data_IF_876030584290
#
_entry.id   IF_876030584290
#
_cell.length_a   1.000
_cell.length_b   1.000
_cell.length_c   1.000
_cell.angle_alpha   90.00
_cell.angle_beta   90.00
_cell.angle_gamma   90.00
#
_symmetry.space_group_name_H-M   'P 1'
#
loop_
_entity.id
_entity.type
_entity.pdbx_description
1 polymer ?
#
# COMPACT_ATOMS: atom_id res chain seq x y z
N UNK A 1 -46.38 51.72 -7.50
CA UNK A 1 -45.26 51.51 -6.93
C UNK A 1 -45.28 50.71 -6.17
N UNK A 2 -43.61 50.00 -6.83
CA UNK A 2 -42.87 49.20 -5.77
C UNK A 2 -41.37 49.26 -6.13
N UNK A 3 -40.29 49.80 -5.17
CA UNK A 3 -39.24 49.97 -4.57
C UNK A 3 -38.64 48.98 -5.18
N UNK A 4 -37.63 48.18 -6.56
CA UNK A 4 -36.35 47.68 -6.00
C UNK A 4 -35.51 47.80 -6.20
N UNK A 5 -35.20 48.03 -4.57
CA UNK A 5 -34.29 47.83 -4.05
C UNK A 5 -32.83 46.97 -4.60
N UNK A 6 -31.89 47.56 -5.41
CA UNK A 6 -30.90 47.14 -5.09
C UNK A 6 -29.86 46.84 -4.66
N UNK A 7 -29.88 44.82 -4.70
CA UNK A 7 -29.51 44.14 -3.97
C UNK A 7 -27.63 43.99 -4.35
N UNK A 8 -27.26 44.30 -5.58
CA UNK A 8 -26.55 43.87 -6.79
C UNK A 8 -25.29 45.27 -6.35
N UNK A 9 -25.25 45.85 -5.20
CA UNK A 9 -24.65 47.16 -5.51
C UNK A 9 -23.33 46.41 -4.07
N UNK A 10 -23.39 45.14 -3.29
CA UNK A 10 -22.63 45.08 -2.38
C UNK A 10 -21.34 43.58 -2.31
N UNK A 11 -21.27 43.56 -4.28
CA UNK A 11 -19.99 42.76 -4.35
C UNK A 11 -18.79 43.85 -4.88
N UNK A 12 -17.85 44.01 -3.18
CA UNK A 12 -16.79 45.11 -3.33
C UNK A 12 -16.27 44.64 -4.00
N UNK A 13 -15.46 45.80 -5.31
CA UNK A 13 -14.52 44.84 -5.56
C UNK A 13 -12.93 44.11 -5.11
N UNK A 14 -12.61 42.98 -6.07
CA UNK A 14 -11.78 41.88 -5.64
C UNK A 14 -10.41 42.44 -4.75
N UNK A 15 -10.49 42.54 -3.63
CA UNK A 15 -8.75 43.11 -3.28
C UNK A 15 -8.04 42.09 -4.09
N UNK A 16 -7.10 42.30 -5.26
CA UNK A 16 -6.03 41.75 -6.27
C UNK A 16 -4.54 41.58 -5.17
N UNK A 17 -4.46 42.89 -4.11
CA UNK A 17 -3.28 41.93 -3.32
C UNK A 17 -3.58 40.88 -2.32
N UNK A 18 -4.63 40.51 -2.05
CA UNK A 18 -4.62 39.00 -1.11
C UNK A 18 -4.71 38.21 -2.41
N UNK A 19 -4.78 37.78 -3.55
CA UNK A 19 -4.42 37.18 -4.56
C UNK A 19 -3.55 36.93 -5.23
N UNK A 20 -2.30 38.38 -4.96
CA UNK A 20 -0.89 38.41 -5.24
C UNK A 20 0.01 37.51 -4.04
N UNK A 21 -0.45 37.95 -3.00
CA UNK A 21 0.21 37.85 -1.79
C UNK A 21 0.04 36.34 -1.41
N UNK A 22 -1.36 35.58 -1.71
CA UNK A 22 -1.52 33.91 -1.81
C UNK A 22 -0.66 33.26 -2.65
N UNK A 23 -0.90 33.72 -4.24
CA UNK A 23 0.55 33.50 -4.87
C UNK A 23 1.44 33.22 -4.73
N UNK A 24 2.32 34.69 -4.49
CA UNK A 24 3.01 34.45 -3.50
C UNK A 24 4.13 33.29 -2.87
N UNK A 25 2.91 33.31 -1.31
CA UNK A 25 2.88 31.96 -0.76
C UNK A 25 3.23 30.69 -1.25
N UNK A 26 2.13 30.24 -2.01
CA UNK A 26 2.14 29.45 -2.98
C UNK A 26 3.41 28.84 -3.54
N UNK A 27 3.83 30.09 -4.65
CA UNK A 27 5.10 29.70 -4.91
C UNK A 27 6.58 29.16 -4.26
N UNK A 28 6.37 30.04 -3.08
CA UNK A 28 7.42 30.34 -2.03
C UNK A 28 7.34 28.97 -1.29
N UNK A 29 6.13 28.52 -1.12
CA UNK A 29 5.87 26.94 -0.55
C UNK A 29 6.68 25.97 -1.36
N UNK A 30 5.70 25.72 -2.91
CA UNK A 30 6.11 25.05 -3.74
C UNK A 30 8.17 24.91 -4.18
N UNK A 31 8.45 26.42 -3.56
CA UNK A 31 10.27 26.29 -3.78
C UNK A 31 10.79 25.33 -2.90
N UNK A 32 10.07 25.80 -1.61
CA UNK A 32 10.68 25.27 -0.73
C UNK A 32 10.54 23.75 -0.71
N UNK A 33 9.51 23.00 -0.94
CA UNK A 33 9.37 21.60 -1.15
C UNK A 33 10.49 20.97 -2.69
N UNK A 34 10.65 21.65 -3.35
CA UNK A 34 11.83 21.12 -4.50
C UNK A 34 13.20 21.54 -3.77
N UNK A 35 13.32 22.61 -3.05
CA UNK A 35 14.53 22.37 -2.58
C UNK A 35 14.85 21.75 -1.82
N UNK A 36 13.85 20.65 -1.07
CA UNK A 36 14.17 19.33 -0.23
C UNK A 36 13.90 20.11 1.20
N UNK A 37 13.15 21.49 1.46
CA UNK A 37 13.55 22.31 3.13
C UNK A 37 12.39 22.00 3.96
N UNK A 38 11.04 21.07 2.56
CA UNK A 38 10.02 20.59 3.79
C UNK A 38 10.31 19.11 3.11
N UNK A 39 10.07 17.91 4.01
CA UNK A 39 10.06 16.74 4.14
C UNK A 39 8.62 16.43 4.00
N UNK A 40 8.29 15.98 3.38
CA UNK A 40 6.94 14.73 2.61
C UNK A 40 6.61 13.99 4.08
N UNK A 41 4.75 14.43 4.77
CA UNK A 41 4.71 14.06 5.97
C UNK A 41 3.86 12.14 6.06
N UNK A 42 4.23 11.28 6.44
CA UNK A 42 3.47 9.54 6.46
C UNK A 42 2.22 9.58 6.70
N UNK A 43 1.31 10.63 6.59
CA UNK A 43 0.06 11.05 7.40
C UNK A 43 -0.43 11.04 8.50
N UNK A 44 -1.49 11.28 8.76
CA UNK A 44 -1.93 11.82 10.37
C UNK A 44 -3.30 10.38 10.65
N UNK A 45 -3.72 9.52 9.68
CA UNK A 45 -4.55 8.96 9.82
C UNK A 45 -4.67 8.13 8.36
N UNK A 46 -5.00 6.21 8.37
CA UNK A 46 -4.67 5.43 7.72
C UNK A 46 -5.24 5.74 5.99
N UNK A 47 -6.29 6.15 5.94
CA UNK A 47 -6.36 7.08 4.64
C UNK A 47 -5.50 7.87 4.15
N UNK A 48 -5.29 8.87 4.77
CA UNK A 48 -4.04 9.80 4.36
C UNK A 48 -2.64 8.85 4.10
N UNK A 49 -2.48 8.15 4.93
CA UNK A 49 -1.29 7.45 4.71
C UNK A 49 -1.41 6.38 3.47
N UNK A 50 -2.22 5.95 3.27
CA UNK A 50 -2.79 5.38 1.87
C UNK A 50 -2.97 6.04 0.00
N UNK A 51 -3.48 7.12 0.69
CA UNK A 51 -3.07 8.00 -0.26
C UNK A 51 -1.92 8.53 -0.68
N UNK A 52 -0.72 9.11 0.48
CA UNK A 52 0.28 9.34 -0.10
C UNK A 52 1.63 8.19 -0.19
N UNK A 53 1.41 7.33 -0.28
CA UNK A 53 1.78 6.06 -0.42
C UNK A 53 1.75 5.86 -1.75
N UNK A 54 0.29 5.37 -2.47
CA UNK A 54 0.03 5.83 -3.84
C UNK A 54 0.43 6.99 -4.57
N UNK A 55 0.51 8.08 -4.01
CA UNK A 55 0.92 8.88 -4.85
C UNK A 55 2.29 9.58 -4.77
N UNK A 56 3.06 8.70 -3.93
CA UNK A 56 4.63 8.18 -4.03
C UNK A 56 5.11 7.35 -5.01
N UNK A 57 3.93 6.62 -5.30
CA UNK A 57 4.29 5.38 -6.43
C UNK A 57 4.07 5.80 -7.67
N UNK A 58 3.11 6.71 -8.12
CA UNK A 58 2.33 7.19 -9.05
C UNK A 58 3.46 8.07 -9.34
N UNK A 59 3.90 9.18 -8.77
CA UNK A 59 4.54 10.42 -9.46
C UNK A 59 5.79 10.14 -8.75
N UNK A 60 6.33 8.89 -8.79
CA UNK A 60 8.34 9.06 -8.39
C UNK A 60 9.05 9.28 -9.59
N UNK A 61 9.92 9.82 -9.82
CA UNK A 61 10.11 10.62 -11.27
C UNK A 61 11.01 9.57 -11.26
N UNK A 62 11.68 8.86 -10.66
CA UNK A 62 13.22 8.30 -10.69
C UNK A 62 13.05 7.03 -10.32
N UNK A 63 11.92 5.81 -10.83
CA UNK A 63 12.46 4.36 -10.63
C UNK A 63 13.85 4.01 -11.09
N UNK A 64 14.16 3.10 -10.06
CA UNK A 64 15.44 1.95 -10.43
C UNK A 64 14.98 0.99 -11.20
N UNK A 65 16.53 0.40 -12.29
CA UNK A 65 16.03 -0.46 -13.09
C UNK A 65 15.83 -1.51 -12.20
N UNK A 66 14.86 -2.43 -12.68
CA UNK A 66 14.37 -3.56 -11.81
C UNK A 66 13.74 -2.88 -10.24
N UNK A 67 12.93 -2.02 -10.33
CA UNK A 67 11.93 -1.94 -9.29
C UNK A 67 10.84 -3.12 -8.92
N UNK A 68 10.63 -3.71 -7.52
CA UNK A 68 9.70 -4.54 -7.15
C UNK A 68 8.75 -3.88 -6.71
N UNK A 69 7.89 -3.88 -7.36
CA UNK A 69 6.25 -3.82 -6.40
C UNK A 69 5.55 -4.90 -5.77
N UNK A 70 5.50 -4.35 -4.70
CA UNK A 70 4.53 -5.13 -3.49
C UNK A 70 3.40 -4.63 -3.18
N UNK A 71 2.29 -5.67 -3.97
CA UNK A 71 0.76 -5.22 -3.71
C UNK A 71 0.14 -6.03 -2.64
N UNK A 72 -0.79 -5.57 -1.51
CA UNK A 72 -1.40 -6.62 -1.09
C UNK A 72 -2.16 -5.53 0.58
N UNK A 73 -2.82 -6.47 1.54
CA UNK A 73 -3.55 -5.74 2.21
C UNK A 73 -2.49 -5.07 3.68
N UNK A 74 -3.49 -4.70 4.57
CA UNK A 74 -2.63 -4.29 5.79
C UNK A 74 -1.66 -5.64 6.44
N UNK A 75 -2.23 -6.69 5.87
CA UNK A 75 -0.84 -7.65 6.80
C UNK A 75 0.30 -7.70 5.50
N UNK A 76 0.57 -7.18 4.17
CA UNK A 76 1.62 -6.82 3.76
C UNK A 76 2.51 -5.78 3.61
N UNK A 77 1.80 -4.54 4.40
CA UNK A 77 1.69 -2.98 4.68
C UNK A 77 2.65 -3.02 5.75
N UNK A 78 2.91 -4.82 6.92
CA UNK A 78 4.02 -4.07 7.86
C UNK A 78 4.80 -5.01 7.57
N UNK A 79 5.64 -5.42 6.07
CA UNK A 79 6.25 -5.88 5.65
C UNK A 79 7.34 -4.32 5.28
N UNK A 80 8.12 -4.01 6.37
CA UNK A 80 9.11 -2.73 6.21
C UNK A 80 10.09 -2.92 4.73
N UNK A 81 9.93 -1.79 4.09
CA UNK A 81 11.29 -1.86 2.84
C UNK A 81 12.22 -2.41 3.53
N UNK A 82 13.09 -1.50 4.36
CA UNK A 82 13.92 -1.87 4.84
C UNK A 82 14.72 -3.32 4.78
N UNK A 83 13.95 -4.46 5.16
CA UNK A 83 13.61 -5.33 5.19
C UNK A 83 13.71 -6.45 3.87
N UNK A 84 12.67 -5.68 2.77
CA UNK A 84 12.70 -6.13 1.65
C UNK A 84 13.67 -5.72 0.59
N UNK A 85 14.69 -4.37 0.86
CA UNK A 85 16.08 -4.27 0.02
C UNK A 85 15.16 -3.26 -1.38
N UNK A 86 16.44 -2.37 -0.98
CA UNK A 86 16.46 -1.27 -1.82
C UNK A 86 15.87 -0.92 -3.41
N UNK A 87 15.23 -2.03 -3.76
CA UNK A 87 14.34 -2.04 -5.20
C UNK A 87 13.24 -2.63 -5.09
N UNK A 88 12.80 -2.50 -3.35
CA UNK A 88 11.22 -3.20 -3.58
C UNK A 88 10.24 -1.84 -2.72
N UNK A 89 9.52 -1.37 -3.53
CA UNK A 89 8.42 -0.70 -2.88
C UNK A 89 6.96 -1.37 -2.60
N UNK A 90 7.19 -0.68 -1.45
CA UNK A 90 5.57 -1.39 -0.70
C UNK A 90 4.42 -0.99 -0.91
N UNK A 91 4.07 -1.01 -2.06
CA UNK A 91 2.50 -0.14 -1.81
C UNK A 91 1.24 -0.99 -1.46
N UNK A 92 1.64 -2.20 -0.65
CA UNK A 92 -0.03 -2.47 0.29
C UNK A 92 0.06 -1.62 0.87
N UNK A 93 -1.62 -1.58 1.41
CA UNK A 93 -2.36 -0.58 1.98
C UNK A 93 -3.42 -1.47 3.10
N UNK A 94 -3.19 -0.23 4.26
CA UNK A 94 -4.00 -0.54 5.45
C UNK A 94 -5.54 -0.69 4.86
N UNK A 95 -6.35 -1.48 5.24
CA UNK A 95 -7.61 -1.82 5.08
C UNK A 95 -7.75 -2.08 3.91
N UNK A 96 -6.95 -2.04 3.14
CA UNK A 96 -7.37 -2.23 1.29
C UNK A 96 -6.78 -3.97 0.87
N UNK A 97 -6.30 -3.89 -0.25
CA UNK A 97 -6.01 -5.46 -0.70
C UNK A 97 -5.55 -5.30 -1.74
N UNK A 98 -4.75 -6.36 -2.58
CA UNK A 98 -4.26 -6.57 -3.79
C UNK A 98 -4.75 -5.66 -4.82
N UNK A 99 -5.96 -5.87 -5.12
CA UNK A 99 -6.51 -5.79 -6.21
C UNK A 99 -6.37 -3.63 -7.05
N UNK A 100 -6.54 -3.27 -5.56
CA UNK A 100 -6.37 -1.89 -5.50
C UNK A 100 -4.75 -1.00 -6.05
N UNK A 101 -4.03 -2.26 -5.57
CA UNK A 101 -2.81 -2.29 -5.57
C UNK A 101 -1.83 -2.49 -6.96
N UNK A 102 -3.05 -3.39 -7.76
CA UNK A 102 -3.01 -3.71 -8.94
C UNK A 102 -3.22 -2.86 -10.17
N UNK A 103 -4.43 -2.18 -10.02
CA UNK A 103 -5.25 -0.98 -10.40
C UNK A 103 -4.83 0.13 -10.39
N UNK A 104 -3.93 0.50 -9.41
CA UNK A 104 -2.58 1.73 -9.31
C UNK A 104 -1.93 1.26 -10.42
N UNK A 105 -0.98 -0.06 -9.87
CA UNK A 105 -0.07 -0.07 -11.35
C UNK A 105 0.11 -0.63 -12.49
N UNK A 106 -1.66 -0.89 -12.89
CA UNK A 106 -1.99 -0.49 -14.21
C UNK A 106 -2.35 0.27 -14.98
N UNK A 107 -2.76 1.64 -14.29
CA UNK A 107 -3.29 3.10 -14.18
C UNK A 107 -1.41 3.94 -14.35
N UNK A 108 -0.61 3.15 -13.80
CA UNK A 108 0.74 4.21 -13.54
C UNK A 108 1.26 3.86 -15.35
N UNK A 109 1.84 5.31 -14.99
CA UNK A 109 3.04 5.07 -16.37
C UNK A 109 4.22 4.25 -16.58
N UNK A 110 4.61 4.07 -15.49
CA UNK A 110 5.93 3.32 -15.68
C UNK A 110 5.27 2.02 -14.89
N UNK A 111 5.90 1.10 -15.27
CA UNK A 111 5.70 -0.50 -14.91
C UNK A 111 7.01 -0.91 -13.92
N UNK A 112 6.76 -1.93 -12.84
CA UNK A 112 7.62 -2.58 -12.19
C UNK A 112 8.29 -3.47 -13.16
N UNK A 113 9.42 -4.20 -12.96
CA UNK A 113 9.54 -5.23 -13.53
C UNK A 113 9.34 -6.96 -13.53
N UNK A 114 9.13 -6.28 -12.11
CA UNK A 114 8.40 -7.92 -11.29
C UNK A 114 7.10 -7.02 -10.11
N UNK A 115 6.09 -7.67 -10.15
CA UNK A 115 5.18 -7.31 -8.87
C UNK A 115 4.92 -8.37 -8.16
N UNK A 116 5.01 -8.55 -7.22
CA UNK A 116 4.32 -9.07 -5.78
C UNK A 116 2.91 -8.98 -5.58
N UNK A 117 2.29 -9.87 -5.76
CA UNK A 117 0.77 -9.86 -4.95
C UNK A 117 0.55 -10.70 -4.27
N UNK A 118 0.13 -10.00 -3.01
CA UNK A 118 -0.45 -10.74 -2.07
C UNK A 118 -1.81 -11.85 -2.23
N UNK A 119 -2.05 -12.79 -2.14
CA UNK A 119 -3.08 -13.40 -2.32
C UNK A 119 -4.32 -14.16 -0.98
N UNK A 120 -5.03 -13.32 -0.86
CA UNK A 120 -5.53 -13.97 0.92
C UNK A 120 -7.61 -13.68 -0.02
N UNK A 121 -7.80 -13.52 1.71
CA UNK A 121 -8.99 -13.56 1.81
C UNK A 121 -9.95 -12.09 1.25
N UNK A 122 -8.85 -11.25 1.42
CA UNK A 122 -8.90 -9.64 1.64
C UNK A 122 -9.61 -9.27 -0.06
N UNK A 123 -9.11 -10.09 -1.12
CA UNK A 123 -8.97 -9.50 -1.81
C UNK A 123 -11.02 -9.48 -2.04
N UNK A 124 -11.83 -10.05 -1.59
CA UNK A 124 -13.38 -10.24 -1.25
C UNK A 124 -13.65 -8.53 -1.07
N UNK A 125 -13.14 -7.77 -0.39
CA UNK A 125 -13.11 -6.53 -0.54
C UNK A 125 -13.61 -5.48 -1.80
N UNK A 126 -12.49 -6.46 -2.53
CA UNK A 126 -12.49 -5.59 -4.26
C UNK A 126 -11.66 -4.45 -4.02
N UNK A 127 -11.75 -3.54 -5.12
CA UNK A 127 -11.43 -2.22 -5.57
C UNK A 127 -11.59 -1.25 -4.76
N UNK A 128 -10.77 -0.29 -4.07
CA UNK A 128 -10.72 0.52 -3.33
C UNK A 128 -11.56 1.98 -4.70
N UNK A 129 -12.72 2.05 -4.42
CA UNK A 129 -13.17 2.84 -5.54
C UNK A 129 -12.76 4.41 -5.70
N UNK A 130 -13.25 4.93 -3.75
CA UNK A 130 -12.72 6.35 -3.49
C UNK A 130 -11.42 6.59 -3.39
N UNK A 131 -10.78 5.73 -3.44
CA UNK A 131 -9.14 5.66 -3.43
C UNK A 131 -8.82 6.19 -5.18
N UNK A 132 -8.82 5.23 -5.98
CA UNK A 132 -8.89 5.54 -7.14
C UNK A 132 -9.54 6.65 -7.79
N UNK A 133 -10.66 6.99 -7.28
CA UNK A 133 -11.19 8.36 -7.86
C UNK A 133 -10.59 9.65 -7.17
N UNK A 134 -9.79 9.65 -5.94
CA UNK A 134 -9.00 10.84 -5.45
C UNK A 134 -7.96 10.71 -6.34
N UNK A 135 -6.97 9.82 -6.55
CA UNK A 135 -5.79 9.67 -7.08
C UNK A 135 -5.85 10.13 -8.46
N UNK A 136 -6.99 9.78 -9.32
CA UNK A 136 -7.02 10.12 -10.68
C UNK A 136 -8.02 11.35 -11.05
N UNK A 137 -8.29 11.83 -10.50
CA UNK A 137 -8.91 13.02 -10.18
C UNK A 137 -8.48 13.66 -12.04
N UNK A 138 -8.58 14.23 -12.85
CA UNK A 138 -8.33 14.72 -13.99
C UNK A 138 -7.76 15.62 -13.82
N UNK A 139 -7.77 16.93 -13.22
CA UNK A 139 -7.20 18.58 -13.12
C UNK A 139 -6.17 17.99 -12.03
N UNK A 140 -6.82 17.43 -11.05
CA UNK A 140 -5.60 17.23 -9.97
C UNK A 140 -4.52 16.36 -9.77
N UNK A 141 -4.71 15.38 -10.53
CA UNK A 141 -3.76 14.34 -11.45
C UNK A 141 -2.49 15.18 -11.71
N UNK A 142 -2.84 15.63 -12.95
CA UNK A 142 -1.38 16.85 -13.21
C UNK A 142 -1.31 17.71 -12.61
N UNK A 143 -2.04 18.45 -11.61
CA UNK A 143 -1.43 19.41 -10.61
C UNK A 143 -0.13 18.65 -9.45
N UNK A 144 -0.88 17.13 -9.05
CA UNK A 144 0.10 16.93 -8.39
C UNK A 144 1.21 16.00 -9.03
N UNK A 145 0.96 15.56 -10.20
CA UNK A 145 2.13 15.44 -11.24
C UNK A 145 3.32 16.92 -11.03
N UNK A 146 3.06 17.84 -11.72
CA UNK A 146 4.14 19.25 -11.99
C UNK A 146 4.27 19.84 -10.79
N UNK A 147 3.27 19.59 -9.63
CA UNK A 147 3.42 20.65 -8.29
C UNK A 147 3.22 19.90 -7.05
N UNK A 148 4.46 19.41 -6.29
CA UNK A 148 4.31 18.56 -5.43
C UNK A 148 3.10 18.84 -4.19
N UNK A 149 3.48 20.89 -4.45
CA UNK A 149 2.63 21.00 -3.03
C UNK A 149 0.78 20.79 -2.92
N UNK A 150 0.27 19.90 -4.24
CA UNK A 150 -1.07 19.51 -4.07
C UNK A 150 -0.82 18.25 -3.98
N UNK A 151 0.19 17.34 -3.61
CA UNK A 151 0.28 16.22 -2.83
C UNK A 151 -0.05 16.11 -1.63
N UNK A 152 -0.25 15.16 -1.14
CA UNK A 152 -0.67 14.88 0.25
C UNK A 152 0.24 14.99 1.58
N UNK A 153 0.94 14.24 0.90
CA UNK A 153 2.77 14.13 1.78
C UNK A 153 2.47 15.91 2.09
N UNK A 154 2.07 16.88 1.32
CA UNK A 154 2.75 18.34 0.97
C UNK A 154 1.87 19.05 2.13
N UNK A 155 0.88 18.76 2.58
CA UNK A 155 -0.46 19.24 3.09
C UNK A 155 0.17 20.28 4.41
N UNK A 156 0.17 21.56 4.35
CA UNK A 156 0.57 22.17 5.06
C UNK A 156 0.15 21.76 6.90
N UNK A 157 -0.90 21.68 6.83
CA UNK A 157 -1.46 20.89 8.63
C UNK A 157 -0.49 19.88 8.40
N UNK A 158 -0.85 19.07 7.73
CA UNK A 158 0.31 18.02 7.99
C UNK A 158 1.72 17.88 8.37
N UNK A 159 1.97 18.68 7.54
CA UNK A 159 3.46 18.83 7.68
C UNK A 159 4.03 19.70 9.58
N UNK A 160 3.09 20.69 9.25
CA UNK A 160 3.16 21.49 10.79
C UNK A 160 3.04 20.21 11.96
N UNK A 161 1.87 18.99 11.60
CA UNK A 161 1.74 18.38 12.74
C UNK A 161 2.84 17.39 12.91
N UNK A 162 3.56 17.10 11.87
CA UNK A 162 4.75 16.37 11.84
C UNK A 162 5.58 17.05 12.02
N UNK A 163 6.36 17.96 11.96
CA UNK A 163 7.21 18.91 12.19
C UNK A 163 7.07 18.84 14.17
N UNK A 164 6.35 19.03 14.26
CA UNK A 164 5.73 20.00 15.91
C UNK A 164 5.69 17.95 16.82
N UNK A 165 6.00 16.90 16.35
CA UNK A 165 5.72 14.99 16.44
C UNK A 165 6.99 14.95 16.43
N UNK A 166 8.26 15.34 15.40
CA UNK A 166 9.15 15.23 15.22
C UNK A 166 10.15 15.92 16.13
N UNK A 167 10.02 16.85 16.73
CA UNK A 167 10.78 17.66 17.58
C UNK A 167 10.56 17.04 18.99
N UNK A 168 9.17 16.48 19.16
CA UNK A 168 9.20 15.50 20.60
C UNK A 168 9.69 14.38 20.35
N UNK A 169 9.76 13.80 19.42
CA UNK A 169 10.36 11.95 18.51
C UNK A 169 12.00 12.22 18.86
N UNK A 170 12.66 13.29 18.74
CA UNK A 170 13.76 13.51 19.23
C UNK A 170 14.69 13.07 20.05
N UNK A 171 13.75 12.62 21.50
CA UNK A 171 14.22 12.09 22.42
C UNK A 171 13.64 10.66 22.69
N UNK A 172 12.97 9.92 21.65
CA UNK A 172 12.28 8.39 21.68
C UNK A 172 13.49 7.72 20.92
N UNK A 173 13.97 6.67 21.72
CA UNK A 173 14.89 5.55 21.24
C UNK A 173 14.19 4.93 19.96
N UNK A 174 14.80 4.71 19.03
CA UNK A 174 14.17 3.73 17.86
C UNK A 174 14.31 2.07 18.43
N UNK A 175 12.83 1.83 18.70
CA UNK A 175 12.54 1.05 19.01
C UNK A 175 12.72 -0.25 17.37
N UNK A 176 13.84 -1.18 18.11
CA UNK A 176 13.95 -2.17 17.08
C UNK A 176 12.66 -3.33 17.67
N UNK A 177 12.34 -4.32 16.43
CA UNK A 177 11.29 -4.98 15.98
C UNK A 177 10.71 -5.63 17.71
N UNK A 178 11.48 -6.06 18.60
CA UNK A 178 11.52 -6.81 19.32
C UNK A 178 10.94 -5.99 20.53
N UNK A 179 11.70 -4.68 20.81
CA UNK A 179 11.06 -3.99 21.22
C UNK A 179 9.26 -3.53 21.30
N UNK A 180 8.97 -3.24 19.68
CA UNK A 180 7.80 -2.84 19.58
C UNK A 180 6.65 -3.90 19.23
N UNK A 181 7.34 -5.04 19.56
CA UNK A 181 6.35 -6.41 19.93
C UNK A 181 6.08 -6.18 21.50
N UNK A 182 7.19 -6.24 22.10
CA UNK A 182 6.22 -6.10 23.79
C UNK A 182 5.48 -4.98 24.31
N UNK A 183 5.53 -3.85 23.25
CA UNK A 183 4.55 -2.42 22.85
C UNK A 183 3.61 -3.12 22.14
N UNK A 184 3.74 -4.00 21.58
CA UNK A 184 1.98 -4.40 20.62
C UNK A 184 1.19 -5.76 21.83
N UNK A 185 2.28 -6.48 22.04
CA UNK A 185 1.63 -7.54 22.67
C UNK A 185 2.06 -7.06 24.45
N UNK A 186 0.75 -6.44 25.25
CA UNK A 186 0.91 -5.76 26.81
C UNK A 186 0.26 -7.09 27.20
N UNK A 187 -0.53 -7.81 26.94
CA UNK A 187 -0.96 -8.67 27.33
C UNK A 187 -1.68 -9.70 27.07
N UNK A 188 -0.97 -11.03 27.17
CA UNK A 188 -0.76 -12.49 26.41
C UNK A 188 -2.05 -13.22 26.90
N UNK A 189 -3.12 -12.60 27.59
CA UNK A 189 -4.22 -12.90 27.48
C UNK A 189 -5.25 -12.40 27.14
N UNK A 190 -5.47 -11.26 26.90
CA UNK A 190 -6.28 -10.71 25.49
C UNK A 190 -5.72 -11.13 24.55
N UNK A 191 -4.13 -11.37 24.33
CA UNK A 191 -4.30 -11.37 22.61
C UNK A 191 -4.34 -12.92 22.14
N UNK A 192 -4.04 -13.74 23.00
CA UNK A 192 -5.00 -15.24 23.08
C UNK A 192 -6.23 -15.23 22.87
N UNK A 193 -7.65 -14.05 23.72
CA UNK A 193 -8.85 -14.13 23.90
C UNK A 193 -9.20 -13.42 21.85
N UNK A 194 -8.54 -12.39 21.69
CA UNK A 194 -8.69 -11.81 20.41
C UNK A 194 -8.58 -12.99 19.18
N UNK A 195 -7.72 -13.63 19.24
CA UNK A 195 -7.08 -14.63 18.66
C UNK A 195 -8.62 -15.76 18.17
N UNK A 196 -8.57 -16.00 19.57
CA UNK A 196 -9.88 -16.87 19.82
C UNK A 196 -11.18 -16.55 19.12
N UNK A 197 -11.40 -15.67 19.43
CA UNK A 197 -12.62 -14.60 18.61
C UNK A 197 -12.42 -14.63 16.84
N UNK A 198 -11.28 -14.28 16.66
CA UNK A 198 -10.96 -14.97 15.09
C UNK A 198 -11.11 -16.22 15.04
N UNK A 199 -10.62 -17.28 15.21
CA UNK A 199 -11.06 -18.33 15.60
C UNK A 199 -12.32 -19.01 14.92
N UNK A 200 -12.86 -18.32 16.43
CA UNK A 200 -14.41 -18.87 16.42
C UNK A 200 -14.77 -18.02 15.05
N UNK A 201 -15.08 -16.91 14.52
CA UNK A 201 -15.62 -16.13 13.50
C UNK A 201 -15.20 -17.04 12.44
N UNK A 202 -14.33 -17.63 12.43
CA UNK A 202 -13.28 -18.28 11.00
C UNK A 202 -13.50 -19.78 10.69
N UNK A 203 -14.27 -20.33 11.93
CA UNK A 203 -14.39 -21.61 12.01
C UNK A 203 -15.91 -21.93 11.25
N UNK A 204 -16.86 -20.82 10.87
CA UNK A 204 -17.86 -20.52 10.42
C UNK A 204 -17.48 -20.78 8.92
N UNK A 205 -18.28 -22.01 7.92
CA UNK A 205 -18.21 -21.98 6.64
C UNK A 205 -18.29 -20.45 5.51
N UNK A 206 -17.67 -20.20 4.62
CA UNK A 206 -18.27 -19.19 3.82
C UNK A 206 -19.72 -19.52 3.38
N UNK A 207 -20.46 -18.43 3.26
CA UNK A 207 -21.35 -18.25 2.84
C UNK A 207 -22.02 -18.24 1.29
N UNK A 208 -22.68 -18.91 0.58
CA UNK A 208 -22.70 -18.74 -1.03
C UNK A 208 -22.49 -17.23 -1.48
N UNK A 209 -23.33 -16.37 -0.80
CA UNK A 209 -22.74 -15.15 -1.60
C UNK A 209 -21.39 -14.84 -1.29
N UNK A 210 -20.50 -14.99 0.10
CA UNK A 210 -19.15 -14.91 0.18
C UNK A 210 -18.60 -15.48 -0.71
N UNK A 211 -18.46 -16.55 -0.67
CA UNK A 211 -17.68 -17.35 -2.06
C UNK A 211 -18.24 -16.88 -3.41
N UNK A 212 -19.05 -16.81 -3.83
CA UNK A 212 -19.48 -16.11 -5.18
C UNK A 212 -18.56 -14.49 -5.78
N UNK A 213 -18.77 -13.81 -4.36
CA UNK A 213 -17.95 -12.89 -3.98
C UNK A 213 -16.23 -12.81 -4.41
N UNK A 214 -16.02 -13.95 -3.54
CA UNK A 214 -14.35 -13.91 -3.36
C UNK A 214 -14.51 -15.06 -5.01
N UNK A 215 -14.79 -15.72 -5.67
CA UNK A 215 -14.61 -16.01 -7.18
C UNK A 215 -14.47 -14.92 -7.54
N UNK A 216 -15.35 -14.27 -8.02
CA UNK A 216 -15.48 -12.44 -9.21
C UNK A 216 -14.75 -11.63 -8.52
N UNK A 217 -14.08 -12.05 -7.55
CA UNK A 217 -12.60 -10.55 -7.34
C UNK A 217 -11.18 -11.29 -7.80
N UNK A 218 -11.39 -12.51 -7.24
CA UNK A 218 -10.13 -13.35 -7.50
C UNK A 218 -10.36 -13.60 -8.89
N UNK A 219 -11.02 -13.83 -9.99
CA UNK A 219 -11.09 -13.54 -10.83
C UNK A 219 -10.73 -12.26 -11.86
N UNK A 220 -11.57 -10.96 -11.30
CA UNK A 220 -10.52 -10.12 -11.31
C UNK A 220 -8.99 -9.59 -11.20
N UNK A 221 -8.83 -10.34 -10.31
CA UNK A 221 -7.69 -10.31 -9.89
C UNK A 221 -6.61 -10.90 -10.95
N UNK A 222 -7.02 -12.40 -11.33
CA UNK A 222 -6.32 -12.95 -12.28
C UNK A 222 -6.18 -12.02 -13.71
N UNK A 223 -6.93 -11.49 -14.24
CA UNK A 223 -7.39 -10.67 -15.15
C UNK A 223 -6.18 -9.37 -15.16
N UNK A 224 -6.05 -8.93 -13.97
CA UNK A 224 -5.09 -7.54 -13.51
C UNK A 224 -4.03 -8.25 -13.96
N UNK A 225 -3.57 -9.07 -13.37
CA UNK A 225 -2.61 -9.48 -13.55
C UNK A 225 -1.91 -10.11 -14.30
N UNK A 226 -2.60 -10.60 -15.56
CA UNK A 226 -2.18 -11.00 -16.93
C UNK A 226 -2.69 -10.19 -17.66
N UNK A 227 -2.75 -8.92 -17.67
CA UNK A 227 -2.79 -7.11 -18.41
C UNK A 227 -1.19 -6.91 -17.63
N UNK A 228 -1.06 -6.79 -16.67
CA UNK A 228 0.72 -6.61 -16.29
C UNK A 228 1.55 -7.81 -16.84
N UNK A 229 1.35 -8.64 -17.13
CA UNK A 229 2.01 -9.61 -17.64
C UNK A 229 2.14 -9.57 -19.50
N UNK A 230 1.21 -9.23 -19.77
CA UNK A 230 1.25 -8.76 -21.58
C UNK A 230 2.21 -7.78 -21.73
N UNK A 231 2.28 -6.54 -20.26
CA UNK A 231 3.12 -5.67 -20.66
C UNK A 231 4.64 -5.60 -20.51
N UNK A 232 4.49 -7.08 -20.07
CA UNK A 232 6.12 -7.48 -19.44
C UNK A 232 6.24 -7.25 -18.44
N UNK A 233 5.69 -7.49 -17.50
CA UNK A 233 5.85 -7.60 -15.84
C UNK A 233 6.21 -8.62 -15.24
N UNK A 234 7.03 -9.66 -14.92
CA UNK A 234 6.67 -10.41 -14.05
C UNK A 234 6.01 -10.57 -12.71
N UNK A 235 5.47 -11.96 -12.44
CA UNK A 235 4.53 -11.83 -11.90
C UNK A 235 4.70 -12.86 -10.83
N UNK A 236 4.89 -12.39 -9.20
CA UNK A 236 5.11 -13.17 -8.15
C UNK A 236 3.83 -13.78 -7.22
N UNK A 237 2.92 -15.02 -6.90
CA UNK A 237 1.92 -14.57 -5.88
C UNK A 237 2.89 -14.98 -4.15
N UNK A 238 2.02 -14.44 -3.31
CA UNK A 238 2.43 -14.73 -2.23
C UNK A 238 1.57 -15.03 -1.70
N UNK A 239 1.89 -15.48 0.04
CA UNK A 239 0.76 -15.48 1.32
C UNK A 239 1.44 -14.84 2.17
N UNK A 240 0.79 -14.22 3.47
CA UNK A 240 1.50 -13.92 4.52
C UNK A 240 1.16 -15.05 5.63
N UNK A 241 2.04 -15.90 5.69
CA UNK A 241 2.16 -16.76 7.14
C UNK A 241 1.49 -16.16 8.43
N UNK A 242 1.02 -17.08 9.03
CA UNK A 242 0.22 -16.25 10.34
C UNK A 242 0.22 -18.03 11.43
N UNK A 243 -0.41 -17.82 12.57
CA UNK A 243 -0.88 -18.93 13.74
C UNK A 243 -1.56 -19.95 12.99
N UNK A 244 -1.09 -21.27 13.54
CA UNK A 244 -1.64 -22.55 13.04
C UNK A 244 -2.74 -22.50 13.33
N UNK A 245 -3.80 -21.99 14.46
CA UNK A 245 -5.17 -21.89 14.63
C UNK A 245 -6.02 -21.73 13.84
N UNK A 246 -5.68 -20.26 13.21
CA UNK A 246 -6.37 -19.50 12.49
C UNK A 246 -5.85 -19.56 10.90
N UNK A 247 -4.84 -20.19 10.89
CA UNK A 247 -4.97 -20.78 8.93
C UNK A 247 -5.76 -22.11 8.71
N UNK A 248 -5.74 -22.89 9.91
CA UNK A 248 -6.52 -24.18 10.06
C UNK A 248 -7.98 -23.78 10.22
N UNK A 249 -8.37 -23.10 10.05
CA UNK A 249 -9.77 -22.32 10.53
C UNK A 249 -11.12 -23.03 8.75
N UNK A 250 -12.05 -23.47 8.97
CA UNK A 250 -12.82 -23.90 8.36
C UNK A 250 -12.88 -22.73 6.59
N UNK A 251 -13.26 -21.56 7.35
CA UNK A 251 -13.23 -20.74 6.33
C UNK A 251 -11.91 -20.61 5.65
N UNK A 252 -10.68 -19.94 6.47
CA UNK A 252 -9.32 -20.17 5.49
C UNK A 252 -8.95 -21.47 4.69
N UNK A 253 -9.59 -22.32 5.07
CA UNK A 253 -9.14 -23.61 3.94
C UNK A 253 -10.19 -23.75 2.97
N UNK A 254 -11.55 -23.06 3.08
CA UNK A 254 -12.05 -23.30 1.86
C UNK A 254 -11.77 -21.81 1.17
N UNK A 255 -11.43 -20.75 1.27
CA UNK A 255 -10.91 -19.67 0.46
C UNK A 255 -9.61 -19.70 0.30
N UNK A 256 -8.47 -20.84 0.93
CA UNK A 256 -7.40 -21.23 -0.20
C UNK A 256 -8.05 -22.51 -1.08
N UNK A 257 -8.57 -23.02 -0.55
CA UNK A 257 -8.88 -23.95 -1.72
C UNK A 257 -9.44 -23.33 -3.08
N UNK A 258 -10.50 -22.58 -2.92
CA UNK A 258 -11.04 -21.56 -4.26
C UNK A 258 -9.71 -20.73 -5.04
N UNK A 259 -9.01 -20.13 -4.19
CA UNK A 259 -8.01 -19.10 -4.94
C UNK A 259 -7.04 -20.01 -5.16
N UNK A 260 -6.51 -21.25 -4.87
CA UNK A 260 -6.27 -22.38 -5.85
C UNK A 260 -6.53 -22.82 -6.93
N UNK A 261 -7.75 -22.95 -7.03
CA UNK A 261 -8.03 -23.37 -8.33
C UNK A 261 -7.97 -22.56 -9.28
N UNK A 262 -8.41 -20.68 -8.62
CA UNK A 262 -7.80 -19.64 -9.88
C UNK A 262 -6.89 -19.71 -9.92
N UNK A 263 -5.76 -19.44 -9.19
CA UNK A 263 -4.08 -19.54 -9.35
C UNK A 263 -3.65 -20.63 -9.25
N UNK A 264 -3.90 -21.51 -9.92
CA UNK A 264 -3.10 -23.07 -9.62
C UNK A 264 -1.22 -22.55 -9.50
N UNK A 265 -0.89 -23.61 -9.33
CA UNK A 265 0.68 -23.26 -8.97
C UNK A 265 1.23 -24.25 -10.46
N UNK A 266 1.31 -24.69 -11.30
CA UNK A 266 1.47 -25.15 -12.38
C UNK A 266 1.63 -23.79 -13.60
N UNK A 267 0.84 -22.88 -13.31
CA UNK A 267 0.19 -21.74 -14.47
C UNK A 267 0.85 -20.67 -13.27
N UNK A 268 0.87 -20.28 -12.44
CA UNK A 268 1.38 -19.03 -11.69
C UNK A 268 2.40 -19.46 -10.41
N UNK A 269 3.38 -18.42 -10.75
CA UNK A 269 4.47 -18.11 -10.23
C UNK A 269 4.25 -17.84 -8.71
N UNK A 270 4.33 -18.82 -7.83
CA UNK A 270 4.01 -18.73 -6.24
C UNK A 270 5.74 -18.52 -5.66
N UNK A 271 5.76 -17.56 -3.98
CA UNK A 271 6.64 -17.83 -4.04
C UNK A 271 7.05 -19.13 -3.16
N UNK A 272 8.03 -19.52 -2.96
CA UNK A 272 8.64 -20.57 -1.88
C UNK A 272 7.65 -20.55 -0.71
N UNK A 273 7.25 -22.05 0.11
CA UNK A 273 6.66 -21.99 1.47
C UNK A 273 8.06 -21.34 2.57
N UNK A 274 7.21 -20.13 3.19
CA UNK A 274 8.48 -20.04 4.40
C UNK A 274 8.83 -20.98 5.34
N UNK A 275 10.23 -20.74 5.98
CA UNK A 275 10.19 -22.15 6.97
C UNK A 275 8.84 -22.34 7.86
N UNK A 276 9.51 -23.34 8.17
CA UNK A 276 8.10 -23.73 9.05
C UNK A 276 8.72 -23.21 10.67
N UNK A 277 7.84 -22.29 11.23
CA UNK A 277 8.06 -21.62 12.58
C UNK A 277 6.95 -21.13 12.81
N UNK A 278 6.77 -20.91 14.03
CA UNK A 278 6.05 -20.17 15.00
C UNK A 278 5.83 -18.71 14.58
N UNK A 279 4.88 -18.17 13.49
CA UNK A 279 4.38 -17.41 12.89
C UNK A 279 3.47 -16.50 14.04
N UNK A 280 3.77 -15.82 14.92
CA UNK A 280 2.93 -14.91 16.12
C UNK A 280 2.37 -13.74 15.09
N UNK A 281 1.12 -13.31 15.80
CA UNK A 281 0.70 -12.83 15.34
C UNK A 281 0.35 -11.52 16.80
N UNK A 282 -0.31 -10.00 16.30
CA UNK A 282 -0.74 -9.20 17.45
C UNK A 282 -1.95 -9.87 17.43
N UNK A 283 -2.94 -10.31 16.49
CA UNK A 283 -4.41 -9.85 16.74
C UNK A 283 -4.88 -11.46 16.01
N UNK A 284 -4.35 -12.56 15.78
CA UNK A 284 -5.19 -13.34 14.34
C UNK A 284 -4.37 -12.94 13.92
N UNK A 285 -4.53 -12.21 12.47
CA UNK A 285 -4.48 -11.81 11.56
C UNK A 285 -2.93 -11.34 10.98
N UNK A 286 -2.54 -10.37 12.21
CA UNK A 286 -1.10 -9.40 11.41
C UNK A 286 -0.28 -9.94 12.58
N UNK A 287 0.88 -10.41 11.85
CA UNK A 287 2.17 -10.60 12.08
C UNK A 287 2.92 -9.65 13.01
N UNK A 288 3.45 -9.82 14.21
CA UNK A 288 3.88 -8.82 15.44
C UNK A 288 5.56 -8.89 14.34
N UNK A 289 5.90 -7.26 14.92
CA UNK A 289 7.31 -6.39 14.38
C UNK A 289 8.55 -7.44 13.75
N UNK A 290 8.87 -8.47 14.83
CA UNK A 290 9.73 -9.31 14.53
C UNK A 290 9.32 -10.26 14.02
N UNK A 291 8.50 -11.05 13.56
CA UNK A 291 8.01 -12.13 12.53
C UNK A 291 8.03 -10.95 11.19
N UNK A 292 7.18 -10.36 11.20
CA UNK A 292 6.96 -9.06 10.06
C UNK A 292 8.69 -9.16 9.40
N UNK A 293 9.42 -8.92 10.20
CA UNK A 293 11.14 -8.41 9.24
C UNK A 293 11.50 -9.96 9.27
N UNK A 294 11.45 -11.03 9.79
CA UNK A 294 11.80 -12.63 9.29
C UNK A 294 11.05 -12.89 8.01
N UNK A 295 9.75 -12.63 7.82
CA UNK A 295 8.81 -13.01 7.41
C UNK A 295 9.48 -11.92 5.78
N UNK A 296 10.22 -10.70 6.07
CA UNK A 296 10.11 -9.99 4.83
C UNK A 296 12.16 -9.86 4.38
N UNK A 297 12.68 -11.00 5.10
CA UNK A 297 13.92 -11.12 4.53
C UNK A 297 13.70 -11.77 4.31
N UNK A 298 13.18 -13.46 4.25
CA UNK A 298 12.77 -14.10 3.51
C UNK A 298 12.26 -14.56 1.89
N UNK A 299 11.58 -12.94 1.72
CA UNK A 299 11.35 -12.73 0.40
C UNK A 299 12.41 -12.14 -0.06
N UNK A 300 13.20 -11.36 0.80
CA UNK A 300 14.44 -10.81 0.35
C UNK A 300 15.08 -12.09 -0.68
N UNK A 301 15.60 -12.63 0.70
CA UNK A 301 16.43 -14.26 0.13
C UNK A 301 16.08 -15.08 -1.09
N UNK A 302 14.59 -15.29 -1.38
CA UNK A 302 14.14 -15.97 -2.28
C UNK A 302 14.52 -14.99 -3.79
N UNK A 303 14.08 -13.81 -3.56
CA UNK A 303 14.39 -12.65 -4.59
C UNK A 303 15.71 -12.38 -4.98
N UNK A 304 16.56 -12.69 -4.30
CA UNK A 304 18.07 -12.66 -4.41
C UNK A 304 18.39 -14.26 -5.26
N UNK A 305 17.97 -14.85 -4.99
CA UNK A 305 18.55 -16.43 -5.12
C UNK A 305 17.60 -17.42 -6.48
N UNK A 306 16.82 -16.35 -6.99
CA UNK A 306 16.46 -16.45 -8.48
C UNK A 306 16.74 -15.73 -9.28
N UNK A 307 17.51 -16.23 -10.51
CA UNK A 307 18.08 -15.43 -11.51
C UNK A 307 16.92 -14.91 -12.50
N UNK A 308 16.04 -15.91 -13.11
CA UNK A 308 15.05 -15.78 -13.45
C UNK A 308 13.92 -14.60 -13.53
N UNK A 309 13.88 -13.85 -12.06
CA UNK A 309 13.02 -12.65 -11.45
C UNK A 309 14.48 -11.82 -11.63
N UNK A 310 15.65 -11.82 -11.56
CA UNK A 310 16.88 -10.92 -12.06
C UNK A 310 17.14 -10.33 -13.48
N UNK A 311 17.31 -11.66 -14.10
CA UNK A 311 17.83 -11.48 -15.66
C UNK A 311 17.67 -10.62 -16.25
N UNK A 312 16.79 -9.15 -16.30
CA UNK A 312 16.61 -8.04 -17.00
C UNK A 312 17.76 -7.01 -17.63
N UNK A 313 19.14 -7.19 -17.33
CA UNK A 313 19.74 -6.31 -17.21
C UNK A 313 20.78 -6.22 -17.53
N UNK A 314 21.32 -7.71 -18.83
CA UNK A 314 22.60 -7.98 -19.47
C UNK A 314 22.38 -7.67 -20.85
N UNK A 315 21.55 -7.12 -21.63
CA UNK A 315 20.65 -8.17 -22.96
C UNK A 315 20.48 -6.57 -24.00
N UNK A 316 21.17 -5.48 -23.71
CA UNK A 316 21.00 -4.52 -24.94
C UNK A 316 21.91 -3.31 -25.09
N UNK A 317 23.12 -3.63 -24.94
CA UNK A 317 24.12 -2.66 -25.22
C UNK A 317 24.88 -2.95 -26.28
N UNK A 318 25.08 -4.55 -27.00
CA UNK A 318 25.70 -4.43 -28.36
C UNK A 318 25.16 -4.69 -29.16
N UNK A 319 24.74 -3.55 -29.97
CA UNK A 319 24.06 -3.16 -31.35
C UNK A 319 23.58 -2.14 -31.66
N UNK A 320 24.71 -0.79 -31.76
CA UNK A 320 24.25 0.27 -32.40
C UNK A 320 25.72 1.25 -32.30
#
# INVERSE_FOLDING_TARGET
MAKKSSVLSLIKEPNWRFVWIGLALLLAYQILIWGGFISGNDGINQWESNVIKAERYIYSHNRKQGEILLVGSSMANRLQPEYLGERTFNLAMQGANSLTGLEIALQAKTKPDLIMVEVNETIGLGVDRDLMANLYQPLLYYLRLYFPMFRQEYRPVSVLVSSLRSSSKQSQPQLNAEQQDKLQIKDERLRKKIIQDVVESRSKQLTPEMEANLRQQATLLKQQIQQLQQAGVKTLLFNIPGEPEVQNTVRQKQTRAILQEVFPADTFNWLAEPPRQNWVTSDGIHLIYSNAKEYAIFIKSQLMQDPLLLESSQGTEDKL
#
